data_IF_951857936190
#
_entry.id   IF_951857936190
#
_cell.length_a   1.000
_cell.length_b   1.000
_cell.length_c   1.000
_cell.angle_alpha   90.00
_cell.angle_beta   90.00
_cell.angle_gamma   90.00
#
_symmetry.space_group_name_H-M   'P 1'
#
loop_
_entity.id
_entity.type
_entity.pdbx_description
1 polymer ?
#
# COMPACT_ATOMS: atom_id res chain seq x y z
N UNK A 1 3.51 -13.74 -16.36
CA UNK A 1 3.85 -13.92 -15.00
C UNK A 1 3.50 -15.37 -15.12
N UNK A 2 4.27 -16.21 -15.73
CA UNK A 2 3.92 -18.24 -15.49
C UNK A 2 3.24 -18.92 -14.35
N UNK A 3 2.97 -18.48 -13.65
CA UNK A 3 1.99 -19.43 -12.84
C UNK A 3 2.69 -20.02 -11.90
N UNK A 4 3.92 -19.64 -11.71
CA UNK A 4 5.23 -20.94 -11.19
C UNK A 4 5.05 -21.10 -9.44
N UNK A 5 4.62 -20.29 -8.72
CA UNK A 5 4.19 -20.42 -7.52
C UNK A 5 3.56 -19.02 -6.51
N UNK A 6 3.78 -19.50 -5.29
CA UNK A 6 3.29 -18.69 -4.36
C UNK A 6 4.02 -17.20 -4.29
N UNK A 7 3.57 -16.07 -4.19
CA UNK A 7 4.38 -14.62 -3.71
C UNK A 7 3.79 -14.30 -2.26
N UNK A 8 4.47 -13.22 -1.63
CA UNK A 8 4.09 -12.25 -0.50
C UNK A 8 4.57 -11.05 -1.19
N UNK A 9 2.96 -10.04 -1.40
CA UNK A 9 2.47 -8.64 -1.92
C UNK A 9 1.95 -8.19 -1.15
N UNK A 10 2.93 -6.56 -1.02
CA UNK A 10 2.22 -5.26 -0.69
C UNK A 10 0.94 -4.87 -1.15
N UNK A 11 0.19 -4.31 -0.69
CA UNK A 11 -0.92 -3.65 -1.11
C UNK A 11 -0.28 -2.11 -0.59
N UNK A 12 -0.41 -1.49 -1.90
CA UNK A 12 -1.48 -1.40 -3.02
C UNK A 12 -0.67 -2.22 -4.41
N UNK A 13 0.87 -2.41 -4.35
CA UNK A 13 1.58 -2.80 -5.29
C UNK A 13 0.86 -4.12 -6.08
N UNK A 14 0.21 -5.12 -5.54
CA UNK A 14 -0.54 -5.99 -6.08
C UNK A 14 -2.17 -5.94 -6.11
N UNK A 15 -2.52 -4.81 -6.22
CA UNK A 15 -4.02 -4.77 -6.39
C UNK A 15 -4.15 -4.64 -7.63
N UNK A 16 -3.59 -3.88 -8.74
CA UNK A 16 -4.36 -4.09 -10.32
C UNK A 16 -3.90 -5.23 -10.78
N UNK A 17 -2.87 -6.30 -10.29
CA UNK A 17 -2.53 -7.62 -10.66
C UNK A 17 -3.91 -8.56 -10.34
N UNK A 18 -4.39 -8.12 -8.60
CA UNK A 18 -5.51 -8.87 -7.94
C UNK A 18 -6.90 -8.17 -9.21
N UNK A 19 -6.87 -7.62 -9.32
CA UNK A 19 -8.35 -6.19 -10.28
C UNK A 19 -8.53 -7.19 -11.42
N UNK A 20 -7.42 -7.45 -11.87
CA UNK A 20 -7.08 -7.74 -13.35
C UNK A 20 -7.11 -9.34 -13.28
N UNK A 21 -6.86 -10.06 -12.26
CA UNK A 21 -7.24 -12.10 -11.99
C UNK A 21 -5.68 -12.42 -12.61
N UNK A 22 -4.78 -11.37 -12.73
CA UNK A 22 -2.79 -11.83 -13.31
C UNK A 22 -2.44 -12.65 -11.36
N UNK A 23 -3.03 -12.19 -10.53
CA UNK A 23 -3.03 -12.88 -9.29
C UNK A 23 -4.19 -13.29 -8.49
N UNK A 24 -4.35 -13.97 -8.31
CA UNK A 24 -5.51 -14.45 -7.03
C UNK A 24 -4.66 -14.61 -5.58
N UNK A 25 -5.52 -14.18 -4.78
CA UNK A 25 -5.52 -14.75 -3.15
C UNK A 25 -5.57 -16.12 -2.96
N UNK A 26 -4.69 -16.36 -2.75
CA UNK A 26 -4.42 -17.87 -1.82
C UNK A 26 -4.96 -18.05 -0.58
N UNK A 27 -5.27 -17.08 0.27
CA UNK A 27 -5.57 -16.74 2.08
C UNK A 27 -6.52 -15.70 1.46
N UNK A 28 -7.65 -15.78 2.23
CA UNK A 28 -8.85 -14.58 2.27
C UNK A 28 -8.46 -14.03 3.32
N UNK A 29 -7.29 -13.71 4.30
CA UNK A 29 -7.03 -13.44 5.62
C UNK A 29 -5.85 -12.41 4.87
N UNK A 30 -5.69 -11.19 5.08
CA UNK A 30 -4.31 -10.69 4.62
C UNK A 30 -3.12 -10.55 6.01
N UNK A 31 -2.15 -11.31 5.48
CA UNK A 31 -1.33 -10.98 6.57
C UNK A 31 -0.85 -9.62 6.52
N UNK A 32 -0.56 -9.32 7.82
CA UNK A 32 -0.70 -7.71 8.51
C UNK A 32 1.14 -7.65 9.07
N UNK A 33 1.61 -6.67 8.73
CA UNK A 33 3.16 -6.73 9.01
C UNK A 33 3.37 -5.41 10.07
N UNK A 34 4.49 -5.29 10.67
CA UNK A 34 4.24 -3.71 11.03
C UNK A 34 5.69 -2.99 10.49
N UNK A 35 6.11 -3.66 9.00
CA UNK A 35 6.52 -3.31 8.16
C UNK A 35 5.62 -2.88 6.91
N UNK A 36 5.83 -1.77 6.39
CA UNK A 36 5.35 -1.19 4.94
C UNK A 36 6.19 0.39 4.51
N UNK A 37 4.71 0.95 4.24
CA UNK A 37 5.13 2.08 3.87
C UNK A 37 5.21 3.90 4.94
N UNK A 38 5.98 4.62 4.82
CA UNK A 38 6.15 5.53 5.66
C UNK A 38 6.19 6.69 5.06
N UNK A 39 5.46 7.65 5.56
CA UNK A 39 5.73 8.92 5.06
C UNK A 39 6.85 9.77 6.09
N UNK A 40 7.76 10.60 5.37
CA UNK A 40 9.13 11.62 5.77
C UNK A 40 8.72 12.84 4.97
N UNK A 41 8.96 13.72 6.01
CA UNK A 41 9.00 15.12 5.68
C UNK A 41 9.70 15.60 6.06
N UNK A 42 10.90 16.77 5.84
CA UNK A 42 11.87 17.25 6.48
C UNK A 42 11.57 18.88 7.12
N UNK A 43 12.06 18.58 8.87
CA UNK A 43 11.30 20.33 9.40
C UNK A 43 12.11 21.23 8.97
N UNK A 44 12.00 22.57 8.79
CA UNK A 44 10.56 22.57 9.30
C UNK A 44 9.65 22.69 7.52
N UNK A 45 8.51 22.42 8.04
CA UNK A 45 7.59 21.94 6.52
C UNK A 45 6.72 23.65 6.59
N UNK A 46 6.53 23.90 5.14
CA UNK A 46 5.59 24.75 5.14
C UNK A 46 4.13 24.10 5.29
N UNK A 47 3.03 25.29 4.84
CA UNK A 47 1.89 24.82 5.56
C UNK A 47 1.05 24.15 4.25
N UNK A 48 1.76 23.90 3.18
CA UNK A 48 1.40 23.04 2.08
C UNK A 48 1.55 21.62 2.05
N UNK A 49 3.20 21.62 2.26
CA UNK A 49 3.47 20.22 2.49
C UNK A 49 3.07 19.53 3.90
N UNK A 50 2.55 20.56 4.77
CA UNK A 50 1.41 19.51 6.16
C UNK A 50 0.62 19.33 5.47
N UNK A 51 -0.47 20.39 4.94
CA UNK A 51 -1.48 19.96 4.19
C UNK A 51 -1.69 18.34 3.52
N UNK A 52 -0.51 18.50 2.20
CA UNK A 52 -0.04 17.55 2.09
C UNK A 52 -0.12 16.29 2.36
N UNK A 53 0.99 16.21 3.36
CA UNK A 53 0.88 15.18 4.60
C UNK A 53 -0.20 14.45 5.16
N UNK A 54 -1.21 15.25 5.86
CA UNK A 54 -2.22 15.05 5.85
C UNK A 54 -3.31 14.66 5.18
N UNK A 55 -3.73 15.02 4.11
CA UNK A 55 -4.01 14.35 3.18
C UNK A 55 -3.74 13.22 2.62
N UNK A 56 -2.90 12.73 3.04
CA UNK A 56 -2.20 11.74 1.87
C UNK A 56 -1.94 10.06 3.13
N UNK A 57 -1.70 10.74 4.33
CA UNK A 57 -1.89 10.07 5.93
C UNK A 57 -3.54 9.17 5.68
N UNK A 58 -4.59 10.70 5.65
CA UNK A 58 -6.25 10.33 5.51
C UNK A 58 -6.33 9.16 4.68
N UNK A 59 -5.87 9.97 3.08
CA UNK A 59 -6.14 8.80 1.97
C UNK A 59 -5.78 7.27 2.31
N UNK A 60 -4.87 7.13 2.66
CA UNK A 60 -4.19 5.72 3.39
C UNK A 60 -4.97 4.81 4.23
N UNK A 61 -5.52 5.38 5.12
CA UNK A 61 -6.45 4.76 6.12
C UNK A 61 -8.15 4.50 5.33
N UNK A 62 -8.38 5.13 4.22
CA UNK A 62 -9.49 4.64 3.68
C UNK A 62 -9.72 3.62 2.81
N UNK A 63 -7.90 3.43 2.09
CA UNK A 63 -7.43 1.97 0.83
C UNK A 63 -7.49 0.97 1.35
N UNK A 64 -7.66 0.49 2.97
CA UNK A 64 -7.13 -0.31 3.30
C UNK A 64 -8.40 -1.39 4.11
#
# INVERSE_FOLDING_TARGET
MQGEGIALGWRPLVDTCLESGVLVKVWQKPLRSRRGYVLTARTPRSSQAELFCDWLVNLSRMSI
#
